data_IF_206176752947
#
_entry.id   IF_206176752947
#
_cell.length_a   1.000
_cell.length_b   1.000
_cell.length_c   1.000
_cell.angle_alpha   90.00
_cell.angle_beta   90.00
_cell.angle_gamma   90.00
#
_symmetry.space_group_name_H-M   'P 1'
#
loop_
_entity.id
_entity.type
_entity.pdbx_description
1 polymer ?
#
# COMPACT_ATOMS: atom_id res chain seq x y z
N UNK A 1 7.64 -5.77 5.31
CA UNK A 1 6.79 -4.99 6.16
C UNK A 1 6.26 -4.63 4.83
N UNK A 2 4.78 -4.58 4.43
CA UNK A 2 4.36 -3.92 3.49
C UNK A 2 3.70 -2.93 4.01
N UNK A 3 4.40 -1.50 4.34
CA UNK A 3 3.66 -0.71 4.85
C UNK A 3 3.02 0.08 3.42
N UNK A 4 1.74 0.86 3.84
CA UNK A 4 0.82 1.39 2.79
C UNK A 4 -0.20 2.18 3.44
N UNK A 5 -0.12 3.11 3.93
CA UNK A 5 -1.53 4.16 4.59
C UNK A 5 -0.73 5.42 5.26
N UNK A 6 -0.39 6.29 4.95
CA UNK A 6 -0.50 7.86 5.65
C UNK A 6 -1.95 8.55 5.76
N UNK A 7 -2.92 8.85 6.50
CA UNK A 7 -4.02 9.41 6.87
C UNK A 7 -3.99 10.99 6.36
N UNK A 8 -4.82 11.37 6.18
CA UNK A 8 -5.07 12.56 5.59
C UNK A 8 -4.35 13.85 6.34
N UNK A 9 -3.62 14.48 5.10
CA UNK A 9 -2.89 15.84 5.11
C UNK A 9 -1.43 15.62 6.06
N UNK A 10 -1.42 14.51 5.31
CA UNK A 10 0.42 13.77 5.49
C UNK A 10 0.28 14.34 6.77
N UNK A 11 -0.43 13.57 8.09
CA UNK A 11 -0.35 12.99 9.31
C UNK A 11 -0.08 11.71 9.25
N UNK A 12 0.57 11.13 9.74
CA UNK A 12 0.69 9.76 10.28
C UNK A 12 -0.09 9.43 10.92
N UNK A 13 -1.36 8.67 11.00
CA UNK A 13 -2.45 8.39 11.87
C UNK A 13 -1.89 7.93 13.05
N UNK A 14 -2.89 7.74 13.79
CA UNK A 14 -2.46 7.78 15.65
C UNK A 14 -2.22 6.29 15.50
N UNK A 15 -3.15 5.37 14.11
CA UNK A 15 -2.91 4.21 13.86
C UNK A 15 -2.48 3.78 12.42
N UNK A 16 -1.41 3.63 11.96
CA UNK A 16 -0.79 3.30 10.34
C UNK A 16 -1.37 2.06 10.47
N UNK A 17 -2.06 2.10 9.15
CA UNK A 17 -2.53 0.92 8.65
C UNK A 17 -1.60 0.15 7.55
N UNK A 18 -1.23 -1.10 7.87
CA UNK A 18 -0.15 -1.87 6.91
C UNK A 18 -0.48 -2.60 6.00
N UNK A 19 -0.90 -3.08 5.28
CA UNK A 19 -0.86 -3.91 4.01
C UNK A 19 -0.94 -5.11 4.76
N UNK A 20 0.29 -5.73 5.24
CA UNK A 20 0.37 -6.70 5.72
C UNK A 20 -0.91 -7.47 7.31
N UNK A 21 -1.13 -6.05 8.13
CA UNK A 21 -2.65 -6.48 8.50
C UNK A 21 -3.67 -6.89 7.71
N UNK A 22 -3.93 -7.01 6.44
CA UNK A 22 -4.36 -7.10 5.18
C UNK A 22 -4.36 -8.52 4.33
N UNK A 23 -3.10 -8.76 4.62
CA UNK A 23 -2.31 -9.93 3.81
C UNK A 23 -3.04 -11.63 4.05
N UNK A 24 -3.39 -11.86 5.35
CA UNK A 24 -4.29 -12.73 6.07
C UNK A 24 -5.54 -13.14 5.34
N UNK A 25 -6.41 -11.74 4.59
CA UNK A 25 -7.35 -11.82 4.42
C UNK A 25 -7.16 -12.08 2.74
N UNK A 26 -5.54 -12.05 2.07
CA UNK A 26 -5.44 -12.15 0.86
C UNK A 26 -5.08 -14.04 0.30
N UNK A 27 -6.52 -14.41 -0.49
CA UNK A 27 -6.11 -16.10 -0.54
C UNK A 27 -4.89 -16.36 -1.68
N UNK A 28 -3.80 -16.89 -0.67
CA UNK A 28 -2.95 -17.47 -1.89
C UNK A 28 -3.39 -18.81 -2.62
N UNK A 29 -3.12 -19.08 -4.06
CA UNK A 29 -3.68 -19.80 -4.88
C UNK A 29 -3.22 -21.37 -4.28
N UNK A 30 -3.71 -22.05 -3.75
CA UNK A 30 -3.37 -23.54 -3.27
C UNK A 30 -2.24 -24.02 -3.58
N UNK A 31 -0.62 -23.79 -2.93
CA UNK A 31 0.59 -24.35 -3.44
C UNK A 31 1.20 -23.37 -3.92
N UNK A 32 1.01 -22.41 -4.04
CA UNK A 32 1.70 -21.23 -4.45
C UNK A 32 2.95 -20.81 -3.75
N UNK A 33 3.98 -20.63 -4.18
CA UNK A 33 5.06 -19.92 -3.58
C UNK A 33 4.27 -18.46 -2.77
N UNK A 34 4.25 -18.04 -1.47
CA UNK A 34 4.18 -17.12 -0.73
C UNK A 34 5.08 -16.09 -1.79
N UNK A 35 5.47 -15.74 -2.78
CA UNK A 35 5.71 -14.86 -3.14
C UNK A 35 5.28 -13.56 -3.50
N UNK A 36 5.25 -12.23 -3.41
CA UNK A 36 4.95 -11.05 -4.32
C UNK A 36 5.47 -10.90 -5.07
N UNK A 37 4.66 -10.54 -6.53
CA UNK A 37 5.30 -9.72 -7.49
C UNK A 37 3.86 -8.74 -8.36
N UNK A 38 4.25 -8.00 -9.24
CA UNK A 38 3.74 -6.59 -9.29
C UNK A 38 1.99 -6.98 -9.45
N UNK A 39 2.03 -8.33 -10.63
CA UNK A 39 0.63 -8.48 -10.36
C UNK A 39 -0.20 -8.93 -9.14
N UNK A 40 0.46 -9.56 -8.54
CA UNK A 40 0.30 -9.76 -7.13
C UNK A 40 -0.27 -8.66 -6.61
N UNK A 41 0.57 -8.03 -6.13
CA UNK A 41 0.51 -6.62 -5.28
C UNK A 41 -0.85 -5.90 -6.45
N UNK A 42 -0.83 -5.92 -7.41
CA UNK A 42 -1.84 -5.01 -7.96
C UNK A 42 -3.61 -5.75 -7.20
N UNK A 43 -3.37 -7.02 -7.69
CA UNK A 43 -4.36 -7.59 -7.18
C UNK A 43 -4.73 -7.90 -5.18
N UNK A 44 -3.61 -7.51 -4.78
CA UNK A 44 -3.59 -7.36 -3.35
C UNK A 44 -4.29 -6.41 -3.12
N UNK A 45 -3.48 -4.87 -3.58
CA UNK A 45 -4.49 -3.51 -3.30
C UNK A 45 -5.83 -3.65 -4.01
N UNK A 46 -5.97 -4.12 -4.60
CA UNK A 46 -7.71 -4.03 -5.13
C UNK A 46 -8.39 -4.74 -4.22
N UNK A 47 -7.81 -6.33 -4.35
CA UNK A 47 -8.71 -6.60 -3.03
C UNK A 47 -8.91 -6.36 -1.92
N UNK A 48 -7.84 -5.79 -0.97
CA UNK A 48 -7.23 -5.58 0.43
C UNK A 48 -6.88 -4.87 0.80
N UNK A 49 -6.72 -3.90 -0.10
CA UNK A 49 -5.83 -2.68 0.11
C UNK A 49 -6.44 -1.08 0.11
N UNK A 50 -7.37 -1.07 -0.82
CA UNK A 50 -7.87 0.08 -1.36
C UNK A 50 -9.17 0.10 -1.08
N UNK A 51 -10.47 -0.75 -1.03
CA UNK A 51 -11.81 -0.91 -0.49
C UNK A 51 -11.34 -0.72 1.31
N UNK A 52 -10.85 -1.29 1.68
CA UNK A 52 -11.01 -0.52 3.59
C UNK A 52 -10.44 1.00 3.47
N UNK A 53 -9.23 1.28 3.05
CA UNK A 53 -9.06 2.49 3.00
C UNK A 53 -10.10 3.75 2.70
N UNK A 54 -10.51 3.59 1.38
CA UNK A 54 -11.72 3.99 1.12
C UNK A 54 -12.78 3.79 1.72
N UNK A 55 -13.18 3.34 2.23
CA UNK A 55 -13.98 3.07 3.55
C UNK A 55 -13.66 3.76 5.03
N UNK A 56 -12.45 3.84 5.13
CA UNK A 56 -12.09 4.36 6.69
C UNK A 56 -11.67 5.95 6.59
N UNK A 57 -11.36 6.48 4.85
CA UNK A 57 -11.55 7.86 4.93
C UNK A 57 -12.02 8.28 3.59
N UNK A 58 -13.74 8.28 3.38
CA UNK A 58 -14.12 8.85 2.72
C UNK A 58 -13.76 10.37 2.21
N UNK A 59 -13.87 10.50 0.56
CA UNK A 59 -13.70 11.31 -0.23
C UNK A 59 -12.37 11.05 0.08
N UNK A 60 -11.31 9.90 0.06
CA UNK A 60 -10.08 9.47 -0.76
C UNK A 60 -9.11 10.85 0.22
N UNK A 61 -9.58 10.71 1.74
CA UNK A 61 -8.63 11.77 2.18
C UNK A 61 -7.47 11.06 2.61
N UNK A 62 -6.82 10.25 2.56
CA UNK A 62 -5.77 9.65 2.35
C UNK A 62 -4.55 9.78 1.18
N UNK A 63 -3.21 9.68 2.13
CA UNK A 63 -2.15 9.62 1.09
C UNK A 63 -1.26 8.22 1.20
N UNK A 64 -1.49 7.68 -0.21
CA UNK A 64 -0.42 6.39 -0.24
C UNK A 64 0.72 6.76 -0.09
N UNK A 65 1.68 5.79 0.32
CA UNK A 65 3.27 5.88 0.48
C UNK A 65 3.20 4.76 0.74
N UNK A 66 4.19 3.76 -0.47
CA UNK A 66 4.84 1.94 -0.37
C UNK A 66 6.41 2.24 0.23
N UNK A 67 6.94 1.02 0.30
CA UNK A 67 8.33 1.32 0.38
C UNK A 67 9.49 1.13 -0.93
N UNK A 68 10.70 0.91 -0.64
CA UNK A 68 11.44 1.40 -2.07
C UNK A 68 11.35 -0.05 -2.72
N UNK A 69 10.18 -1.19 -2.19
CA UNK A 69 10.59 -2.33 -3.31
C UNK A 69 10.26 -2.76 -4.67
N UNK A 70 11.64 -2.97 -5.65
CA UNK A 70 10.99 -3.14 -7.03
C UNK A 70 9.64 -3.43 -7.60
N UNK A 71 8.60 -4.23 -6.65
CA UNK A 71 7.60 -4.40 -6.89
C UNK A 71 6.64 -3.15 -6.97
N UNK A 72 6.76 -2.04 -6.18
CA UNK A 72 6.07 -0.93 -6.20
C UNK A 72 6.24 0.23 -7.40
N UNK A 73 7.46 -0.36 -8.00
CA UNK A 73 8.08 0.48 -8.91
C UNK A 73 7.97 -0.11 -10.59
N UNK A 74 7.15 -1.06 -10.21
CA UNK A 74 6.45 -1.84 -11.86
C UNK A 74 6.00 -0.44 -12.62
N UNK A 75 5.65 -0.76 -13.68
CA UNK A 75 4.84 0.58 -14.73
C UNK A 75 3.18 0.16 -14.22
N UNK A 76 3.33 -1.41 -14.37
CA UNK A 76 1.59 -2.21 -13.97
C UNK A 76 1.46 -1.52 -12.85
N UNK A 77 2.03 -1.63 -11.32
CA UNK A 77 1.51 -1.15 -9.99
C UNK A 77 1.17 0.82 -10.53
N UNK A 78 2.40 1.08 -10.68
CA UNK A 78 2.36 2.70 -10.68
C UNK A 78 1.00 3.30 -11.36
N UNK A 79 0.55 2.73 -12.51
CA UNK A 79 0.05 3.03 -13.22
C UNK A 79 -1.97 2.46 -12.37
N UNK A 80 -1.32 1.43 -11.50
CA UNK A 80 -3.10 0.93 -10.54
C UNK A 80 -3.12 1.84 -9.85
N UNK A 81 -2.19 2.42 -9.33
CA UNK A 81 -1.81 3.04 -8.05
C UNK A 81 -2.66 4.72 -8.21
N UNK A 82 -1.92 5.15 -9.78
CA UNK A 82 -1.80 6.86 -9.78
C UNK A 82 -3.89 6.46 -10.28
N UNK A 83 -4.36 5.46 -11.11
CA UNK A 83 -5.56 5.56 -11.19
C UNK A 83 -6.67 5.06 -10.22
N UNK A 84 -6.24 4.47 -9.32
CA UNK A 84 -7.17 3.70 -7.68
C UNK A 84 -6.73 4.68 -6.44
N UNK A 85 -5.97 5.46 -6.30
CA UNK A 85 -5.32 5.69 -5.41
C UNK A 85 -5.33 7.38 -5.72
N UNK A 86 -5.73 8.63 -5.18
CA UNK A 86 -5.83 9.26 -5.64
C UNK A 86 -4.51 10.55 -5.13
N UNK A 87 -3.80 10.31 -4.20
CA UNK A 87 -2.60 10.48 -3.87
C UNK A 87 -1.69 9.74 -3.17
N UNK A 88 -0.82 9.87 -3.63
CA UNK A 88 0.65 9.41 -3.21
C UNK A 88 1.85 10.04 -3.35
N UNK A 89 2.64 9.75 -2.54
CA UNK A 89 3.77 10.81 -2.18
C UNK A 89 4.75 9.89 -3.46
N UNK A 90 5.51 10.59 -3.13
CA UNK A 90 6.66 10.96 -5.17
C UNK A 90 7.57 9.20 -4.14
N UNK A 91 8.17 8.59 -4.92
CA UNK A 91 9.70 7.94 -4.11
C UNK A 91 10.55 8.28 -3.51
N UNK A 92 11.16 9.41 -4.27
CA UNK A 92 11.61 10.77 -3.80
C UNK A 92 11.42 11.26 -3.03
N UNK A 93 10.57 11.78 -2.63
CA UNK A 93 9.91 12.31 -2.00
C UNK A 93 9.51 11.65 0.02
N UNK A 94 9.57 10.43 -0.21
CA UNK A 94 9.48 9.92 1.01
C UNK A 94 10.09 9.64 1.78
N UNK A 95 9.48 10.14 3.38
CA UNK A 95 9.77 10.15 4.50
C UNK A 95 10.74 8.84 4.86
N UNK A 96 11.99 8.85 5.34
CA UNK A 96 12.60 7.73 5.47
C UNK A 96 11.97 6.58 6.99
N UNK A 97 11.84 5.51 6.24
CA UNK A 97 10.69 4.98 7.04
C UNK A 97 11.20 4.96 8.87
N UNK A 98 10.35 5.30 9.71
CA UNK A 98 9.86 5.64 11.14
C UNK A 98 10.03 4.88 11.70
N UNK A 99 11.04 3.20 11.16
CA UNK A 99 11.04 1.79 11.54
C UNK A 99 12.95 1.53 11.34
N UNK A 100 13.50 2.23 11.37
CA UNK A 100 14.66 1.65 12.15
C UNK A 100 15.46 2.61 13.19
N UNK A 101 14.98 2.83 14.32
CA UNK A 101 14.94 3.19 15.74
C UNK A 101 15.20 2.11 16.26
N UNK A 102 16.93 1.08 16.23
CA UNK A 102 17.38 0.30 17.11
C UNK A 102 17.23 0.87 18.55
#
# INVERSE_FOLDING_TARGET
MLWDGISSKGLIPESPLFIDEFLDQYEWKKGAKKTMNAARYIDLLAVVGVPPMNQLFPGNDYIFQDDTSCIHRSLAVIKFVEENIPERIDIDDKVAKMDDIW
#
